data_IF_154661969097
#
_entry.id   IF_154661969097
#
_cell.length_a   1.000
_cell.length_b   1.000
_cell.length_c   1.000
_cell.angle_alpha   90.00
_cell.angle_beta   90.00
_cell.angle_gamma   90.00
#
_symmetry.space_group_name_H-M   'P 1'
#
loop_
_entity.id
_entity.type
_entity.pdbx_description
1 polymer ?
#
# COMPACT_ATOMS: atom_id res chain seq x y z
N UNK A 1 -5.28 -16.06 -14.37
CA UNK A 1 -5.22 -14.85 -14.99
C UNK A 1 -5.19 -13.50 -13.66
N UNK A 2 -4.44 -12.81 -14.09
CA UNK A 2 -4.35 -11.54 -13.18
C UNK A 2 -5.79 -10.34 -13.70
N UNK A 3 -6.89 -10.09 -12.87
CA UNK A 3 -7.96 -9.49 -13.32
C UNK A 3 -7.23 -8.30 -13.96
N UNK A 4 -8.23 -7.68 -14.56
CA UNK A 4 -8.17 -6.19 -15.03
C UNK A 4 -8.24 -5.08 -14.04
N UNK A 5 -8.65 -5.44 -12.76
CA UNK A 5 -9.21 -4.61 -11.41
C UNK A 5 -8.45 -3.99 -11.03
N UNK A 6 -6.85 -4.71 -11.32
CA UNK A 6 -5.57 -4.77 -9.87
C UNK A 6 -5.17 -3.37 -11.35
N UNK A 7 -4.81 -2.83 -12.30
CA UNK A 7 -4.86 -1.90 -13.57
C UNK A 7 -5.63 -0.38 -12.96
N UNK A 8 -6.71 -0.80 -12.51
CA UNK A 8 -7.45 0.32 -12.30
C UNK A 8 -7.09 0.69 -10.40
N UNK A 9 -6.55 -0.32 -9.49
CA UNK A 9 -6.12 -0.26 -8.22
C UNK A 9 -4.92 0.71 -8.37
N UNK A 10 -3.84 0.32 -9.66
CA UNK A 10 -2.47 0.87 -9.94
C UNK A 10 -2.52 2.77 -9.92
N UNK A 11 -3.98 2.52 -11.05
CA UNK A 11 -4.15 3.85 -11.77
C UNK A 11 -4.35 5.01 -10.11
N UNK A 12 -5.60 4.17 -9.19
CA UNK A 12 -5.93 5.12 -8.17
C UNK A 12 -5.17 5.34 -7.91
N UNK A 13 -3.78 4.19 -6.94
CA UNK A 13 -3.00 4.39 -6.54
C UNK A 13 -2.20 5.49 -6.54
N UNK A 14 -1.78 5.85 -8.03
CA UNK A 14 -0.58 6.78 -8.79
C UNK A 14 -1.72 8.44 -8.30
N UNK A 15 -2.99 8.36 -8.43
CA UNK A 15 -3.95 9.33 -8.34
C UNK A 15 -3.67 10.09 -7.09
N UNK A 16 -4.04 8.77 -6.23
CA UNK A 16 -3.94 9.25 -4.24
C UNK A 16 -2.31 9.88 -4.49
N UNK A 17 -1.51 8.95 -4.81
CA UNK A 17 0.38 9.74 -4.39
C UNK A 17 0.47 11.19 -5.09
N UNK A 18 -0.34 11.29 -6.15
CA UNK A 18 0.19 12.80 -6.70
C UNK A 18 -0.57 13.75 -5.28
N UNK A 19 -1.85 13.53 -5.14
CA UNK A 19 -2.61 14.14 -4.25
C UNK A 19 -1.82 14.42 -2.94
N UNK A 20 -0.92 13.09 -2.48
CA UNK A 20 -0.53 13.25 -1.31
C UNK A 20 1.31 14.39 -1.81
N UNK A 21 1.65 13.87 -2.64
CA UNK A 21 2.76 15.15 -3.11
C UNK A 21 2.10 16.45 -3.29
N UNK A 22 1.17 16.71 -4.03
CA UNK A 22 0.25 18.56 -3.99
C UNK A 22 0.17 18.70 -2.57
N UNK A 23 -0.17 17.74 -1.30
CA UNK A 23 -0.28 18.34 -0.15
C UNK A 23 0.90 18.44 0.57
N UNK A 24 1.74 17.62 0.50
CA UNK A 24 3.22 18.16 1.06
C UNK A 24 3.75 19.50 0.03
N UNK A 25 3.41 19.43 -1.07
CA UNK A 25 4.20 21.02 -2.31
C UNK A 25 3.44 22.55 -2.14
N UNK A 26 2.08 21.94 -1.59
CA UNK A 26 0.90 23.16 -1.19
C UNK A 26 0.48 23.04 -0.04
N UNK A 27 1.18 22.65 1.57
CA UNK A 27 0.25 22.89 2.56
C UNK A 27 0.63 23.87 3.12
N UNK A 28 1.65 25.30 2.58
CA UNK A 28 1.05 25.96 3.37
C UNK A 28 0.10 27.27 2.70
N UNK A 29 -0.07 26.84 1.27
CA UNK A 29 -0.60 27.35 0.26
C UNK A 29 -2.05 27.04 0.72
N UNK A 30 -2.81 25.79 0.88
CA UNK A 30 -3.98 25.72 1.49
C UNK A 30 -4.79 25.72 2.24
N UNK A 31 -5.71 26.37 2.85
CA UNK A 31 -6.06 25.96 4.49
C UNK A 31 -6.58 25.13 4.76
N UNK A 32 -6.19 25.05 6.71
CA UNK A 32 -6.69 23.39 7.04
C UNK A 32 -7.76 23.88 7.41
N UNK A 33 -8.54 23.01 7.74
CA UNK A 33 -9.72 22.40 8.39
C UNK A 33 -9.60 22.73 9.84
N UNK A 34 -9.89 23.31 10.61
CA UNK A 34 -9.30 22.99 12.21
C UNK A 34 -7.37 22.88 12.24
N UNK A 35 -7.80 21.90 12.72
CA UNK A 35 -6.08 21.41 12.32
C UNK A 35 -5.50 20.32 10.99
N UNK A 36 -6.82 19.62 10.09
CA UNK A 36 -6.51 18.55 9.25
C UNK A 36 -6.29 19.69 7.80
N UNK A 37 -5.34 19.28 7.55
CA UNK A 37 -5.02 19.76 5.88
C UNK A 37 -6.70 19.37 4.93
N UNK A 38 -6.75 20.53 3.90
CA UNK A 38 -8.12 19.89 3.23
C UNK A 38 -7.71 18.62 1.88
N UNK A 39 -6.49 18.61 2.05
CA UNK A 39 -5.83 17.66 1.37
C UNK A 39 -6.26 15.89 2.02
N UNK A 40 -6.58 15.98 3.49
CA UNK A 40 -7.08 15.03 3.93
C UNK A 40 -8.15 14.36 3.56
N UNK A 41 -9.02 15.62 3.51
CA UNK A 41 -10.20 15.00 3.22
C UNK A 41 -10.41 14.93 1.31
N UNK A 42 -9.77 15.09 0.71
CA UNK A 42 -9.40 15.05 -0.61
C UNK A 42 -9.33 13.07 -0.92
N UNK A 43 -7.92 13.28 -0.08
CA UNK A 43 -7.38 11.75 0.25
C UNK A 43 -8.40 10.32 0.58
N UNK A 44 -9.65 11.23 1.29
CA UNK A 44 -10.20 10.27 2.05
C UNK A 44 -11.43 10.06 0.95
N UNK A 45 -12.03 11.07 0.08
CA UNK A 45 -12.91 11.27 -1.19
C UNK A 45 -12.64 9.73 -2.07
N UNK A 46 -11.26 10.41 -2.54
CA UNK A 46 -10.33 9.37 -3.99
C UNK A 46 -10.63 8.08 -3.07
N UNK A 47 -9.82 8.10 -1.96
CA UNK A 47 -10.07 6.65 -1.49
C UNK A 47 -11.45 5.83 -1.58
N UNK A 48 -12.57 6.39 -1.52
CA UNK A 48 -13.58 5.55 -1.05
C UNK A 48 -14.50 5.73 -2.63
N UNK A 49 -13.72 6.94 -3.42
CA UNK A 49 -14.54 6.27 -5.00
C UNK A 49 -13.20 5.39 -5.61
N UNK A 50 -12.20 4.85 -5.22
CA UNK A 50 -11.48 3.82 -5.80
C UNK A 50 -12.14 2.83 -5.00
N UNK A 51 -12.10 2.46 -3.83
CA UNK A 51 -12.98 1.36 -3.58
C UNK A 51 -14.21 0.59 -4.20
N UNK A 52 -14.70 1.91 -4.40
CA UNK A 52 -16.59 1.74 -5.30
C UNK A 52 -15.98 1.41 -6.46
N UNK A 53 -15.09 2.01 -7.44
CA UNK A 53 -14.66 1.91 -8.56
C UNK A 53 -14.05 0.72 -8.55
N UNK A 54 -12.83 0.39 -7.80
CA UNK A 54 -12.28 -1.41 -8.03
C UNK A 54 -13.79 -2.20 -7.78
N UNK A 55 -14.60 -2.29 -6.81
CA UNK A 55 -15.81 -3.27 -6.67
C UNK A 55 -16.44 -3.12 -7.91
N UNK A 56 -17.03 -1.89 -8.15
CA UNK A 56 -18.06 -2.31 -9.63
C UNK A 56 -17.28 -2.76 -11.07
N UNK A 57 -15.94 -2.24 -11.31
CA UNK A 57 -15.44 -2.80 -12.47
C UNK A 57 -15.12 -4.54 -11.91
N UNK A 58 -15.01 -4.64 -10.92
CA UNK A 58 -14.62 -6.46 -10.69
C UNK A 58 -16.30 -7.12 -10.81
N UNK A 59 -17.31 -6.30 -10.02
CA UNK A 59 -18.65 -7.03 -10.24
C UNK A 59 -18.91 -6.88 -11.63
N UNK A 60 -18.73 -5.89 -12.37
CA UNK A 60 -19.01 -5.90 -14.29
C UNK A 60 -17.99 -7.18 -14.69
N UNK A 61 -17.13 -7.16 -14.58
CA UNK A 61 -16.24 -8.23 -15.47
C UNK A 61 -17.03 -9.56 -14.75
N UNK A 62 -16.80 -10.03 -13.76
CA UNK A 62 -18.10 -10.97 -12.93
C UNK A 62 -18.95 -11.67 -13.63
N UNK A 63 -19.80 -10.51 -14.30
CA UNK A 63 -21.05 -10.66 -14.92
C UNK A 63 -20.86 -10.96 -16.62
N UNK A 64 -19.87 -10.20 -17.07
CA UNK A 64 -19.23 -10.41 -18.76
C UNK A 64 -18.86 -11.75 -19.09
N UNK A 65 -17.94 -11.88 -17.75
CA UNK A 65 -17.44 -13.55 -17.91
C UNK A 65 -17.53 -14.30 -17.00
N UNK A 66 -18.66 -15.04 -16.67
CA UNK A 66 -18.49 -15.85 -15.86
C UNK A 66 -17.72 -17.07 -15.53
N UNK A 67 -16.84 -17.35 -14.04
CA UNK A 67 -16.42 -18.12 -14.47
C UNK A 67 -17.17 -19.43 -14.58
N UNK A 68 -16.02 -20.50 -15.49
CA UNK A 68 -16.37 -21.42 -15.84
C UNK A 68 -16.64 -22.45 -15.07
N UNK A 69 -17.82 -23.53 -14.15
CA UNK A 69 -18.12 -24.23 -13.45
C UNK A 69 -16.76 -24.81 -12.46
N UNK A 70 -16.49 -24.43 -11.49
CA UNK A 70 -15.19 -24.89 -10.84
C UNK A 70 -15.70 -26.02 -10.26
N UNK A 71 -14.90 -27.64 -10.94
CA UNK A 71 -15.35 -29.05 -10.39
C UNK A 71 -15.95 -28.71 -9.21
N UNK A 72 -17.05 -29.17 -8.02
CA UNK A 72 -17.00 -29.01 -7.18
C UNK A 72 -16.06 -29.81 -6.04
N UNK A 73 -14.86 -29.13 -5.50
CA UNK A 73 -13.94 -29.09 -4.61
C UNK A 73 -15.28 -29.39 -3.39
N UNK A 74 -14.75 -30.74 -2.76
CA UNK A 74 -15.80 -31.34 -1.68
C UNK A 74 -15.85 -30.02 -0.82
N UNK A 75 -17.68 -29.49 -0.60
CA UNK A 75 -17.61 -28.36 -0.20
C UNK A 75 -17.63 -28.78 1.59
N UNK A 76 -16.13 -27.99 2.04
CA UNK A 76 -16.08 -27.82 3.01
C UNK A 76 -16.70 -26.61 3.17
N UNK A 77 -17.83 -27.13 3.37
CA UNK A 77 -19.03 -25.75 4.04
C UNK A 77 -18.09 -25.85 5.58
N UNK A 78 -17.21 -24.70 5.59
CA UNK A 78 -16.68 -24.28 6.60
C UNK A 78 -17.85 -22.68 7.03
N UNK A 79 -18.54 -23.20 8.27
CA UNK A 79 -19.53 -22.28 8.99
C UNK A 79 -18.59 -20.65 8.80
N UNK A 80 -19.37 -19.70 8.22
CA UNK A 80 -19.26 -18.68 7.69
C UNK A 80 -19.00 -17.93 8.47
N UNK A 81 -19.54 -17.64 9.48
CA UNK A 81 -19.65 -17.01 10.63
C UNK A 81 -17.88 -17.76 11.63
N UNK A 82 -17.73 -18.75 11.56
CA UNK A 82 -16.39 -19.67 12.08
C UNK A 82 -15.12 -18.74 11.15
N UNK A 83 -15.80 -19.00 10.06
CA UNK A 83 -14.46 -17.63 9.00
C UNK A 83 -14.09 -16.70 9.56
N UNK A 84 -15.64 -15.95 9.30
CA UNK A 84 -15.52 -14.51 9.62
C UNK A 84 -14.68 -14.43 11.06
N UNK A 85 -14.97 -14.56 12.38
CA UNK A 85 -14.58 -15.19 13.60
C UNK A 85 -13.38 -15.04 13.46
N UNK A 86 -12.76 -16.11 12.50
CA UNK A 86 -11.54 -16.56 12.41
C UNK A 86 -10.71 -15.22 12.11
N UNK A 87 -10.73 -14.90 10.89
CA UNK A 87 -10.21 -13.85 10.03
C UNK A 87 -10.52 -12.35 11.14
N UNK A 88 -11.06 -11.84 12.08
CA UNK A 88 -11.51 -10.85 12.83
C UNK A 88 -10.61 -11.08 14.02
N UNK A 89 -10.28 -12.04 14.62
CA UNK A 89 -9.79 -12.50 15.52
C UNK A 89 -7.92 -12.10 15.64
N UNK A 90 -8.15 -13.17 13.78
CA UNK A 90 -6.30 -12.82 13.60
C UNK A 90 -5.91 -11.71 13.13
N UNK A 91 -6.83 -10.56 12.55
CA UNK A 91 -6.55 -9.28 12.12
C UNK A 91 -6.33 -8.24 13.52
N UNK A 92 -7.45 -8.55 14.31
CA UNK A 92 -7.00 -8.04 15.89
C UNK A 92 -6.29 -8.04 16.74
N UNK A 93 -5.31 -9.56 16.44
CA UNK A 93 -4.00 -9.87 17.11
C UNK A 93 -2.63 -9.16 16.59
N UNK A 94 -2.75 -8.76 14.83
CA UNK A 94 -1.77 -7.82 14.29
C UNK A 94 -2.01 -6.46 14.90
N UNK A 95 -3.22 -6.54 14.81
CA UNK A 95 -4.03 -4.87 15.00
C UNK A 95 -2.69 -5.03 16.70
N UNK A 96 -3.88 -5.71 17.15
CA UNK A 96 -3.24 -5.02 18.99
C UNK A 96 -1.79 -5.77 19.05
N UNK A 97 -0.64 -6.45 18.28
CA UNK A 97 0.90 -6.19 17.52
C UNK A 97 1.13 -5.05 17.68
N UNK A 98 1.13 -4.29 16.56
CA UNK A 98 1.19 -3.24 15.98
C UNK A 98 0.84 -1.71 16.95
N UNK A 99 0.26 -2.09 17.67
CA UNK A 99 0.34 -0.95 19.02
C UNK A 99 1.47 -0.83 19.54
N UNK A 100 2.11 -1.47 19.85
CA UNK A 100 3.39 -1.99 20.78
C UNK A 100 4.31 -1.59 20.39
N UNK A 101 4.51 -1.59 18.70
CA UNK A 101 6.01 -1.26 18.06
C UNK A 101 6.62 -0.37 18.05
N UNK A 102 5.81 0.93 17.96
CA UNK A 102 6.62 2.25 18.32
C UNK A 102 6.96 2.34 19.57
N UNK A 103 6.18 1.83 20.79
CA UNK A 103 7.26 2.08 22.60
C UNK A 103 8.53 1.37 22.47
N UNK A 104 8.46 -0.03 21.72
CA UNK A 104 9.62 -0.91 21.66
C UNK A 104 10.65 -0.58 20.70
N UNK A 105 10.33 0.49 19.64
CA UNK A 105 11.09 0.78 19.01
C UNK A 105 12.20 2.48 19.58
N UNK A 106 11.22 3.49 20.01
CA UNK A 106 11.82 3.98 20.85
C UNK A 106 12.75 3.77 21.66
N UNK A 107 12.55 2.65 22.74
CA UNK A 107 13.27 2.26 23.63
C UNK A 107 14.34 1.59 23.41
N UNK A 108 14.57 0.71 22.07
CA UNK A 108 15.83 0.35 21.18
C UNK A 108 16.68 0.92 21.13
N UNK A 109 15.90 2.69 19.50
CA UNK A 109 16.26 3.43 19.43
C UNK A 109 17.51 3.99 20.48
N UNK A 110 16.75 4.02 21.58
CA UNK A 110 17.18 4.81 22.82
C UNK A 110 18.57 3.99 23.51
N UNK A 111 18.65 2.67 23.93
CA UNK A 111 19.38 2.12 24.30
C UNK A 111 20.86 1.86 23.38
N UNK A 112 20.38 1.53 21.76
CA UNK A 112 21.37 1.43 20.83
C UNK A 112 22.06 3.19 20.45
N UNK A 113 21.70 4.17 20.98
CA UNK A 113 22.17 5.17 19.95
C UNK A 113 21.50 5.23 18.77
N UNK A 114 21.10 4.85 18.27
CA UNK A 114 20.92 4.61 16.57
C UNK A 114 19.52 5.75 16.02
N UNK A 115 19.20 6.40 17.24
CA UNK A 115 18.32 7.80 17.30
C UNK A 115 17.03 7.44 16.28
N UNK A 116 15.61 8.01 17.27
CA UNK A 116 14.75 7.41 16.60
C UNK A 116 13.93 7.54 15.26
N UNK A 117 14.41 8.54 14.57
CA UNK A 117 14.18 8.75 13.41
C UNK A 117 14.82 7.66 12.58
N UNK A 118 15.90 7.30 12.73
CA UNK A 118 16.57 6.16 11.83
C UNK A 118 15.62 4.24 12.17
N UNK A 119 15.39 4.47 13.63
CA UNK A 119 14.66 3.22 13.60
C UNK A 119 13.06 3.21 13.41
N UNK A 120 12.53 4.57 13.19
CA UNK A 120 11.67 4.86 12.88
C UNK A 120 11.42 4.41 11.25
N UNK A 121 12.14 4.80 10.08
CA UNK A 121 12.24 4.78 8.83
C UNK A 121 13.02 3.63 8.66
N UNK A 122 13.82 2.83 9.27
CA UNK A 122 14.15 1.58 8.88
C UNK A 122 13.20 0.20 9.20
N UNK A 123 13.27 0.36 11.10
CA UNK A 123 12.58 -0.53 11.11
C UNK A 123 11.32 -0.85 11.90
N UNK A 124 10.89 0.19 11.97
CA UNK A 124 9.27 -0.01 12.23
C UNK A 124 8.39 0.15 10.88
N UNK A 125 9.11 1.02 10.06
CA UNK A 125 8.17 0.64 8.23
C UNK A 125 8.74 -0.82 7.76
N UNK A 126 10.29 -1.30 8.15
CA UNK A 126 9.79 -2.81 7.91
C UNK A 126 9.40 -3.87 8.70
N UNK A 127 8.47 -3.38 9.96
CA UNK A 127 7.88 -4.34 10.97
C UNK A 127 6.15 -4.12 10.32
N UNK A 128 5.91 -3.02 10.17
CA UNK A 128 4.67 -2.31 9.33
C UNK A 128 4.63 -3.26 7.91
N UNK A 129 5.17 -2.94 7.29
CA UNK A 129 5.53 -4.19 5.57
C UNK A 129 5.63 -5.70 6.05
N UNK A 130 5.84 -6.10 7.51
CA UNK A 130 6.35 -7.63 7.47
C UNK A 130 4.80 -8.32 6.87
N UNK A 131 3.44 -7.88 7.47
CA UNK A 131 2.20 -8.58 6.95
C UNK A 131 1.90 -8.48 5.84
N UNK A 132 1.89 -7.94 5.14
CA UNK A 132 2.13 -7.91 3.67
C UNK A 132 2.77 -8.74 2.31
N UNK A 133 3.71 -8.63 2.82
CA UNK A 133 4.81 -9.67 2.53
C UNK A 133 4.10 -11.45 2.70
N UNK A 134 3.97 -11.47 3.90
CA UNK A 134 3.54 -12.64 4.53
C UNK A 134 2.20 -13.02 3.92
N UNK A 135 1.22 -12.34 3.64
CA UNK A 135 -0.25 -12.49 3.05
C UNK A 135 0.40 -12.72 1.74
N UNK A 136 0.65 -11.55 1.31
CA UNK A 136 1.28 -12.19 -0.51
C UNK A 136 2.01 -13.35 -0.58
N UNK A 137 3.02 -13.95 0.09
CA UNK A 137 3.33 -15.38 -0.02
C UNK A 137 2.72 -16.26 0.26
N UNK A 138 1.47 -16.08 1.29
CA UNK A 138 0.60 -16.54 1.74
C UNK A 138 -0.45 -17.24 0.42
N UNK A 139 -0.92 -16.17 0.22
CA UNK A 139 -2.04 -15.89 -1.82
C UNK A 139 -1.24 -16.67 -2.79
N UNK A 140 0.25 -16.46 -2.61
CA UNK A 140 0.47 -17.17 -3.91
C UNK A 140 1.01 -18.91 -3.43
N UNK A 141 1.00 -19.41 -2.15
CA UNK A 141 1.36 -20.68 -2.00
C UNK A 141 -0.14 -21.05 -2.09
N UNK A 142 -1.34 -20.34 -2.21
CA UNK A 142 -2.74 -21.01 -2.14
C UNK A 142 -2.52 -21.26 -3.55
N UNK A 143 -2.19 -21.07 -4.90
CA UNK A 143 -2.12 -20.32 -6.26
C UNK A 143 -3.17 -19.23 -6.36
N UNK A 144 -3.07 -18.28 -5.71
CA UNK A 144 -4.20 -17.27 -5.52
C UNK A 144 -3.25 -15.38 -6.19
N UNK A 145 -2.96 -15.76 -7.44
CA UNK A 145 -2.16 -14.75 -7.70
C UNK A 145 -2.86 -13.18 -7.75
N UNK A 146 -4.04 -13.69 -7.78
CA UNK A 146 -5.03 -12.31 -7.99
C UNK A 146 -5.17 -12.11 -6.46
N UNK A 147 -5.25 -12.57 -5.57
CA UNK A 147 -5.39 -11.98 -4.27
C UNK A 147 -4.10 -11.08 -3.89
N UNK A 148 -2.61 -11.79 -4.20
CA UNK A 148 -1.84 -11.38 -4.05
C UNK A 148 -1.52 -10.04 -4.87
N UNK A 149 -1.62 -10.23 -5.80
CA UNK A 149 -1.53 -8.88 -6.30
C UNK A 149 -3.03 -7.65 -6.04
N UNK A 150 -3.52 -8.28 -5.79
CA UNK A 150 -4.47 -6.93 -5.11
C UNK A 150 -4.45 -6.54 -3.65
N UNK A 151 -3.66 -7.50 -2.83
CA UNK A 151 -2.88 -7.00 -1.45
C UNK A 151 -2.09 -6.16 -1.95
N UNK A 152 -1.24 -6.21 -2.91
CA UNK A 152 -0.32 -5.43 -2.83
C UNK A 152 -0.29 -3.83 -3.49
N UNK A 153 -1.52 -4.07 -4.25
CA UNK A 153 -1.88 -2.65 -5.09
C UNK A 153 -3.14 -1.88 -4.05
N UNK A 154 -3.84 -2.79 -3.75
CA UNK A 154 -4.97 -2.55 -2.46
C UNK A 154 -4.22 -1.81 -0.88
N UNK A 155 -3.04 -2.72 -0.33
CA UNK A 155 -2.35 -1.62 0.34
C UNK A 155 -1.67 -0.70 -0.04
N UNK A 156 -1.19 -0.26 -1.67
CA UNK A 156 -0.36 1.20 -1.79
C UNK A 156 -1.71 2.23 -1.18
N UNK A 157 -3.13 1.83 -1.97
CA UNK A 157 -4.64 2.89 -2.13
C UNK A 157 -4.52 2.95 -0.24
N UNK A 158 -4.62 2.11 0.17
CA UNK A 158 -4.95 2.37 1.41
C UNK A 158 -4.22 2.92 2.48
N UNK A 159 -2.67 2.80 2.17
CA UNK A 159 -1.91 3.62 2.54
C UNK A 159 -1.96 4.95 2.99
N UNK A 160 -2.40 5.64 1.11
CA UNK A 160 -2.94 6.95 1.50
C UNK A 160 -4.23 7.56 2.20
N UNK A 161 -4.87 6.16 2.40
CA UNK A 161 -5.84 6.54 3.34
C UNK A 161 -5.05 6.91 4.66
N UNK A 162 -4.58 6.02 5.15
CA UNK A 162 -3.81 5.99 6.48
C UNK A 162 -2.83 7.50 6.70
N UNK A 163 -2.62 8.25 5.93
CA UNK A 163 -1.80 9.58 5.73
C UNK A 163 -3.15 10.74 6.23
N UNK A 164 -3.93 10.32 5.70
CA UNK A 164 -5.13 11.39 6.11
C UNK A 164 -5.34 11.26 7.14
N UNK A 165 -5.63 9.83 7.71
CA UNK A 165 -6.21 9.40 9.16
C UNK A 165 -4.98 10.04 9.99
N UNK A 166 -3.95 10.65 9.94
CA UNK A 166 -2.35 10.36 10.53
C UNK A 166 -2.15 12.00 10.82
N UNK A 167 -3.04 12.62 9.47
CA UNK A 167 -2.76 14.13 9.70
C UNK A 167 -4.36 14.41 10.84
N UNK A 168 -5.15 13.50 10.74
CA UNK A 168 -6.66 13.57 11.65
C UNK A 168 -6.26 13.70 13.28
N UNK A 169 -5.09 12.85 13.52
CA UNK A 169 -4.36 12.44 15.02
C UNK A 169 -3.18 12.94 15.27
N UNK A 170 -2.63 13.69 14.09
CA UNK A 170 -1.63 15.23 14.91
C UNK A 170 -2.44 16.39 14.90
N UNK A 171 -2.09 16.45 16.38
CA UNK A 171 -2.74 17.52 17.23
C UNK A 171 -2.09 18.89 17.19
N UNK A 172 -0.68 19.36 16.38
CA UNK A 172 0.09 20.44 16.32
C UNK A 172 -0.06 21.19 15.16
N UNK A 173 -0.74 20.83 14.57
CA UNK A 173 -1.44 21.25 12.97
C UNK A 173 -1.44 20.41 11.99
N UNK A 174 -1.69 20.90 10.75
CA UNK A 174 -1.38 19.66 9.74
C UNK A 174 -0.20 19.20 9.47
N UNK A 175 -0.29 17.71 9.48
CA UNK A 175 0.80 16.96 9.11
C UNK A 175 1.82 17.53 7.82
N UNK A 176 0.98 17.32 6.97
CA UNK A 176 1.61 18.02 5.77
C UNK A 176 2.40 19.18 5.52
N UNK A 177 2.14 19.80 6.72
CA UNK A 177 3.08 21.04 7.01
C UNK A 177 4.26 20.83 8.06
N UNK A 178 3.86 19.64 8.84
CA UNK A 178 5.21 19.31 9.13
C UNK A 178 6.39 18.36 8.82
N UNK A 179 5.44 17.73 7.50
CA UNK A 179 6.72 16.60 6.53
C UNK A 179 7.89 17.66 5.43
N UNK A 180 8.65 17.04 5.78
CA UNK A 180 9.96 17.73 4.67
C UNK A 180 9.73 18.02 3.85
N UNK A 181 9.88 18.58 2.56
CA UNK A 181 9.23 18.56 0.93
C UNK A 181 10.15 17.31 0.63
N UNK A 182 11.75 17.05 1.05
CA UNK A 182 12.85 15.85 1.01
C UNK A 182 11.86 15.26 0.25
N UNK A 183 10.61 14.62 1.36
CA UNK A 183 9.36 13.47 0.23
C UNK A 183 9.30 13.31 -0.51
N UNK A 184 9.40 14.60 -1.41
CA UNK A 184 8.98 14.92 -2.26
C UNK A 184 9.37 14.03 -3.60
N UNK A 185 10.80 13.52 -3.83
CA UNK A 185 11.20 12.98 -4.24
C UNK A 185 10.80 11.18 -4.28
N UNK A 186 10.78 10.90 -3.46
CA UNK A 186 10.14 9.35 -2.79
C UNK A 186 8.54 9.50 -3.25
N UNK A 187 7.55 10.11 -3.56
CA UNK A 187 6.34 10.25 -4.41
C UNK A 187 6.24 9.89 -5.30
N UNK A 188 7.56 11.01 -6.14
CA UNK A 188 7.92 10.84 -7.36
C UNK A 188 8.63 9.65 -7.91
N UNK A 189 9.29 9.11 -7.40
CA UNK A 189 9.70 7.75 -7.51
C UNK A 189 9.03 6.63 -7.58
N UNK A 190 7.83 6.82 -6.04
CA UNK A 190 6.53 5.73 -5.98
C UNK A 190 5.91 6.37 -7.22
N UNK A 191 5.41 6.94 -7.85
CA UNK A 191 4.25 6.90 -8.91
C UNK A 191 5.12 6.37 -10.04
N UNK A 192 6.62 6.36 -10.31
CA UNK A 192 6.99 5.30 -11.40
C UNK A 192 6.85 3.97 -11.45
N UNK A 193 7.37 4.01 -9.84
CA UNK A 193 7.29 2.74 -9.83
C UNK A 193 5.67 1.69 -9.88
N UNK A 194 4.83 2.61 -9.36
CA UNK A 194 3.47 2.06 -9.74
C UNK A 194 2.89 1.70 -10.62
N UNK A 195 3.56 2.55 -11.97
CA UNK A 195 2.92 3.29 -13.30
C UNK A 195 4.04 1.98 -13.79
N UNK A 196 4.93 1.86 -12.99
CA UNK A 196 5.68 0.41 -13.75
C UNK A 196 4.98 -1.06 -13.60
N UNK A 197 4.77 -0.78 -12.32
CA UNK A 197 3.76 -2.63 -12.11
C UNK A 197 2.67 -2.53 -12.99
N UNK A 198 1.62 -1.34 -13.29
CA UNK A 198 0.30 -1.00 -14.38
C UNK A 198 0.60 -1.57 -15.81
N UNK A 199 1.67 -0.43 -16.14
CA UNK A 199 2.59 -1.25 -17.09
C UNK A 199 2.57 -2.86 -17.63
N UNK A 200 3.05 -3.67 -16.25
CA UNK A 200 3.84 -4.50 -16.70
C UNK A 200 2.18 -5.52 -16.57
N UNK A 201 1.19 -5.29 -15.91
CA UNK A 201 -0.10 -5.93 -15.77
C UNK A 201 -0.30 -6.03 -17.28
N UNK A 202 -0.44 -5.15 -17.92
CA UNK A 202 -0.84 -4.94 -19.42
C UNK A 202 -0.48 -5.29 -20.21
N UNK A 203 1.06 -5.71 -20.27
CA UNK A 203 1.80 -6.33 -21.41
C UNK A 203 2.41 -7.09 -21.47
N UNK A 204 2.03 -7.75 -20.13
CA UNK A 204 2.20 -9.42 -20.15
C UNK A 204 3.65 -10.15 -21.29
N UNK A 205 4.47 -10.29 -20.37
CA UNK A 205 5.45 -10.58 -21.43
C UNK A 205 5.29 -11.79 -22.12
N UNK A 206 4.60 -12.41 -23.80
CA UNK A 206 4.67 -13.52 -24.43
C UNK A 206 5.69 -14.28 -24.22
N UNK A 207 6.80 -14.68 -24.03
CA UNK A 207 7.96 -15.68 -24.01
C UNK A 207 7.95 -16.39 -22.41
N UNK A 208 8.34 -17.48 -21.79
CA UNK A 208 8.82 -17.61 -20.86
C UNK A 208 10.09 -17.45 -20.67
N UNK A 209 10.45 -16.23 -19.96
CA UNK A 209 11.75 -15.49 -19.35
C UNK A 209 12.66 -16.32 -18.42
N UNK A 210 13.81 -16.75 -18.94
CA UNK A 210 14.58 -17.76 -18.56
C UNK A 210 14.86 -17.46 -17.18
N UNK A 211 14.96 -15.83 -17.37
CA UNK A 211 15.58 -15.27 -15.83
C UNK A 211 14.65 -15.51 -14.95
N UNK A 212 14.59 -15.31 -13.17
CA UNK A 212 13.50 -15.57 -12.65
C UNK A 212 12.88 -14.34 -12.11
N UNK A 213 13.34 -13.14 -12.90
CA UNK A 213 13.10 -11.38 -12.35
C UNK A 213 12.47 -11.15 -14.16
N UNK A 214 11.15 -10.61 -13.78
CA UNK A 214 10.80 -9.88 -14.94
C UNK A 214 11.45 -8.63 -15.13
N UNK A 215 11.84 -7.78 -16.33
CA UNK A 215 12.19 -6.28 -16.66
C UNK A 215 11.41 -5.38 -15.87
N UNK A 216 10.29 -5.39 -15.13
CA UNK A 216 9.61 -4.73 -14.55
C UNK A 216 10.34 -4.41 -12.99
N UNK A 217 10.23 -5.87 -12.70
CA UNK A 217 11.22 -6.22 -11.23
C UNK A 217 12.37 -6.03 -10.87
N UNK A 218 13.10 -5.54 -12.00
CA UNK A 218 14.69 -5.11 -12.23
C UNK A 218 14.40 -3.53 -11.97
N UNK A 219 13.64 -3.13 -13.12
CA UNK A 219 13.35 -1.67 -12.68
C UNK A 219 12.97 -1.04 -11.48
N UNK A 220 11.94 -1.63 -10.82
CA UNK A 220 11.72 -1.00 -9.60
C UNK A 220 12.76 -1.67 -8.57
N UNK A 221 13.33 -2.68 -8.77
CA UNK A 221 14.47 -2.83 -7.26
C UNK A 221 15.59 -1.61 -8.02
N UNK A 222 15.95 -1.32 -8.95
CA UNK A 222 17.21 -0.75 -9.03
C UNK A 222 16.30 0.99 -9.13
N UNK A 223 15.14 1.41 -9.61
CA UNK A 223 14.46 2.74 -8.82
C UNK A 223 14.47 2.95 -7.29
N UNK A 224 14.17 1.75 -6.63
CA UNK A 224 13.74 1.81 -4.88
C UNK A 224 15.37 1.73 -4.39
N UNK A 225 16.11 1.12 -4.92
CA UNK A 225 17.67 0.93 -4.55
C UNK A 225 18.12 2.30 -4.64
N UNK A 226 18.68 3.30 -5.74
CA UNK A 226 18.84 4.09 -5.79
C UNK A 226 18.07 5.42 -4.84
N UNK A 227 16.96 5.20 -4.56
CA UNK A 227 15.89 6.78 -3.84
C UNK A 227 16.85 6.54 -2.30
N UNK A 228 16.95 4.96 -1.96
CA UNK A 228 17.34 4.67 -0.61
C UNK A 228 18.55 5.22 -0.38
N UNK A 229 19.55 4.81 -1.64
CA UNK A 229 20.96 4.84 -1.65
C UNK A 229 21.25 7.07 -1.49
N UNK A 230 19.78 7.42 -2.54
CA UNK A 230 20.38 8.85 -2.33
C UNK A 230 19.65 9.61 -1.40
N UNK A 231 18.60 9.10 -0.46
CA UNK A 231 17.98 9.63 0.47
C UNK A 231 18.87 9.49 1.95
N UNK A 232 20.14 7.88 1.89
CA UNK A 232 21.01 8.44 2.54
C UNK A 232 22.59 9.11 2.73
N UNK A 233 22.84 9.27 1.79
CA UNK A 233 23.62 10.27 1.41
C UNK A 233 23.27 11.66 1.67
N UNK A 234 21.85 12.51 1.49
CA UNK A 234 22.09 13.73 1.33
C UNK A 234 21.61 13.55 3.02
N UNK A 235 21.35 12.83 3.93
CA UNK A 235 20.97 12.73 5.65
C UNK A 235 21.97 13.50 5.91
#
# INVERSE_FOLDING_TARGET
>A
MVKPSHIVAAIFGIILLTVAGMAIYLSDEIPSVLWISSFSFVLFGIYLGSVWGIFKYEHAALIESPPLEIPQSPTHSADLKKVIGGYALHALIVIGAAIFLPYFGEHIATYTGLGNSFFGTVFIAAATSLPELVVSLAALRMGSLDMAVGNLLGSNVFNMFILGIDDVFYREGSLFNAISPSHLLSVFVTIIMTAVVGLGLLFKPKKKQLWLLSLDTFIIAILYMALMTYLFIKK
#
